data_IF_140451573117
#
_entry.id   IF_140451573117
#
_cell.length_a   1.000
_cell.length_b   1.000
_cell.length_c   1.000
_cell.angle_alpha   90.00
_cell.angle_beta   90.00
_cell.angle_gamma   90.00
#
_symmetry.space_group_name_H-M   'P 1'
#
loop_
_entity.id
_entity.type
_entity.pdbx_description
1 polymer ?
#
# COMPACT_ATOMS: atom_id res chain seq x y z
N UNK A 1 12.14 -38.93 16.94
CA UNK A 1 11.70 -38.24 16.26
C UNK A 1 11.36 -36.60 16.58
N UNK A 2 11.37 -35.48 17.40
CA UNK A 2 10.54 -34.66 17.68
C UNK A 2 11.17 -33.53 17.41
N UNK A 3 12.37 -33.33 17.32
CA UNK A 3 13.37 -32.14 17.09
C UNK A 3 12.91 -31.21 15.42
N UNK A 4 13.33 -32.40 14.57
CA UNK A 4 13.11 -32.06 13.26
C UNK A 4 12.10 -31.83 12.58
N UNK A 5 10.85 -32.43 13.38
CA UNK A 5 9.18 -32.07 13.01
C UNK A 5 9.04 -30.88 13.53
N UNK A 6 9.39 -30.55 14.95
CA UNK A 6 8.79 -29.19 15.76
C UNK A 6 9.74 -28.12 14.82
N UNK A 7 10.94 -28.01 14.06
CA UNK A 7 11.43 -27.67 13.68
C UNK A 7 10.62 -27.23 12.33
N UNK A 8 10.44 -27.85 11.73
CA UNK A 8 9.48 -27.77 10.37
C UNK A 8 8.69 -27.64 10.19
N UNK A 9 7.86 -27.81 11.65
CA UNK A 9 5.91 -26.90 11.91
C UNK A 9 6.29 -25.40 11.84
N UNK A 10 7.43 -24.83 12.85
CA UNK A 10 8.00 -23.74 13.27
C UNK A 10 8.02 -22.75 11.95
N UNK A 11 8.60 -23.45 10.73
CA UNK A 11 8.86 -23.00 9.26
C UNK A 11 7.85 -22.91 8.50
N UNK A 12 6.96 -23.70 8.62
CA UNK A 12 5.38 -23.51 7.94
C UNK A 12 4.40 -22.70 8.40
N UNK A 13 4.84 -22.47 9.91
CA UNK A 13 3.60 -21.68 10.21
C UNK A 13 4.08 -20.49 9.98
N UNK A 14 5.57 -20.11 10.12
CA UNK A 14 6.25 -18.78 9.71
C UNK A 14 6.09 -18.03 8.45
N UNK A 15 6.04 -19.40 7.24
CA UNK A 15 6.16 -18.85 6.00
C UNK A 15 4.70 -18.74 5.77
N UNK A 16 3.43 -19.05 6.07
CA UNK A 16 2.15 -18.74 6.33
C UNK A 16 1.82 -17.36 6.76
N UNK A 17 2.36 -17.18 7.95
CA UNK A 17 2.03 -15.35 8.52
C UNK A 17 2.90 -14.97 7.51
N UNK A 18 4.00 -14.57 7.28
CA UNK A 18 4.57 -13.80 6.14
C UNK A 18 3.85 -13.43 4.86
N UNK A 19 3.63 -14.92 4.10
CA UNK A 19 1.82 -14.66 3.24
C UNK A 19 0.97 -13.54 3.82
N UNK A 20 0.49 -13.76 4.75
CA UNK A 20 -0.63 -13.29 4.84
C UNK A 20 -0.24 -12.16 5.01
N UNK A 21 0.37 -11.24 5.74
CA UNK A 21 1.08 -10.30 5.78
C UNK A 21 1.31 -9.67 4.81
N UNK A 22 1.67 -9.93 3.46
CA UNK A 22 2.40 -9.24 2.05
C UNK A 22 1.25 -9.56 1.81
N UNK A 23 -0.39 -10.07 1.48
CA UNK A 23 -1.30 -10.03 1.02
C UNK A 23 -1.86 -8.90 1.27
N UNK A 24 -1.84 -8.92 2.63
CA UNK A 24 -2.75 -7.69 3.53
C UNK A 24 -2.73 -6.09 2.97
N UNK A 25 -0.86 -5.98 2.94
CA UNK A 25 0.05 -4.99 2.84
C UNK A 25 -0.41 -4.42 1.35
N UNK A 26 -0.17 -5.44 0.33
CA UNK A 26 -0.62 -4.63 -0.86
C UNK A 26 -2.17 -4.90 -0.92
N UNK A 27 -3.03 -5.63 -0.49
CA UNK A 27 -4.41 -4.90 -0.45
C UNK A 27 -4.91 -3.50 0.10
N UNK A 28 -3.95 -3.26 1.22
CA UNK A 28 -4.18 -1.75 1.45
C UNK A 28 -3.12 -0.66 0.57
N UNK A 29 -2.09 -1.14 0.55
CA UNK A 29 -1.49 -0.04 -1.15
C UNK A 29 -2.65 -0.11 -2.17
N UNK A 30 -3.03 -1.12 -2.75
CA UNK A 30 -4.16 -1.15 -3.93
C UNK A 30 -5.16 -0.18 -3.45
N UNK A 31 -5.70 -0.73 -2.43
CA UNK A 31 -7.04 0.19 -1.92
C UNK A 31 -6.68 2.30 -1.63
N UNK A 32 -5.56 2.32 -1.42
CA UNK A 32 -4.84 3.52 -1.30
C UNK A 32 -4.86 4.20 -2.44
N UNK A 33 -4.03 3.68 -3.37
CA UNK A 33 -4.02 3.83 -4.41
C UNK A 33 -4.71 4.15 -5.78
N UNK A 34 -6.10 2.95 -5.54
CA UNK A 34 -7.44 3.44 -6.26
C UNK A 34 -8.23 4.81 -5.67
N UNK A 35 -8.22 5.12 -4.18
CA UNK A 35 -8.59 6.50 -3.94
C UNK A 35 -7.76 7.77 -4.25
N UNK A 36 -6.69 7.55 -4.49
CA UNK A 36 -5.61 8.58 -4.99
C UNK A 36 -5.90 8.79 -6.64
N UNK A 37 -6.07 7.76 -7.17
CA UNK A 37 -6.46 8.31 -8.44
C UNK A 37 -7.57 8.46 -8.70
N UNK A 38 -8.67 8.19 -7.86
CA UNK A 38 -10.38 8.94 -8.05
C UNK A 38 -9.77 10.30 -7.69
N UNK A 39 -9.29 10.43 -6.56
CA UNK A 39 -8.93 11.78 -6.49
C UNK A 39 -8.39 13.17 -7.27
N UNK A 40 -7.38 12.19 -8.05
CA UNK A 40 -6.76 12.66 -9.15
C UNK A 40 -7.62 13.21 -10.58
N UNK A 41 -8.47 12.18 -10.76
CA UNK A 41 -9.56 12.09 -11.71
C UNK A 41 -10.71 13.29 -11.55
N UNK A 42 -10.97 13.32 -9.99
CA UNK A 42 -11.87 14.52 -9.68
C UNK A 42 -10.99 15.97 -9.43
N UNK A 43 -10.14 16.13 -9.54
CA UNK A 43 -9.26 17.20 -9.86
C UNK A 43 -9.04 17.39 -11.39
N UNK A 44 -9.36 16.63 -12.36
CA UNK A 44 -9.46 17.34 -13.79
C UNK A 44 -7.86 16.14 -14.31
N UNK A 45 -7.62 15.62 -13.57
CA UNK A 45 -5.87 14.87 -13.54
C UNK A 45 -5.61 13.16 -14.10
N UNK A 46 -5.10 12.98 -15.05
CA UNK A 46 -5.19 11.58 -15.52
C UNK A 46 -3.73 10.72 -14.80
N UNK A 47 -3.34 9.45 -15.35
CA UNK A 47 -2.10 8.58 -15.15
C UNK A 47 -1.17 9.15 -15.62
N UNK A 48 -0.18 10.32 -15.53
CA UNK A 48 1.32 10.78 -15.40
C UNK A 48 1.22 12.06 -14.97
N UNK A 49 0.80 12.39 -14.01
CA UNK A 49 0.85 13.94 -13.55
C UNK A 49 2.54 14.01 -13.11
N UNK A 50 2.60 15.60 -13.74
CA UNK A 50 4.30 14.96 -13.28
C UNK A 50 4.52 16.05 -11.71
N UNK A 51 5.40 16.01 -10.81
CA UNK A 51 5.73 16.22 -10.12
C UNK A 51 5.44 17.59 -9.22
N UNK A 52 6.05 18.65 -10.28
CA UNK A 52 6.05 19.73 -10.80
C UNK A 52 4.53 20.64 -10.74
N UNK A 53 3.61 19.83 -11.48
CA UNK A 53 2.35 20.07 -11.91
C UNK A 53 1.36 19.57 -10.07
N UNK A 54 1.63 18.48 -9.64
CA UNK A 54 1.13 18.12 -8.40
C UNK A 54 1.50 19.29 -7.47
N UNK A 55 3.06 19.89 -7.46
CA UNK A 55 3.17 20.86 -6.48
C UNK A 55 2.29 22.41 -6.21
N UNK A 56 2.59 22.76 -8.03
CA UNK A 56 1.95 23.60 -8.70
C UNK A 56 0.76 23.78 -8.16
N UNK A 57 -0.28 22.49 -7.99
CA UNK A 57 -1.53 22.50 -7.82
C UNK A 57 -2.16 21.96 -6.65
N UNK A 58 -2.97 23.15 -5.95
CA UNK A 58 -3.30 23.08 -4.64
C UNK A 58 -4.33 21.71 -4.07
N UNK A 59 -5.23 21.15 -5.53
CA UNK A 59 -6.12 20.14 -5.25
C UNK A 59 -5.12 18.75 -5.18
N UNK A 60 -4.19 18.90 -6.02
CA UNK A 60 -2.83 17.48 -6.30
C UNK A 60 -2.34 17.44 -5.13
N UNK A 61 -1.55 18.10 -4.48
CA UNK A 61 -1.35 18.21 -3.43
C UNK A 61 -2.11 17.55 -2.49
N UNK A 62 -3.04 18.29 -2.04
CA UNK A 62 -4.41 17.17 -1.00
C UNK A 62 -4.60 16.35 -1.20
N UNK A 63 -4.72 15.91 -2.77
CA UNK A 63 -4.70 14.31 -3.55
C UNK A 63 -3.41 13.34 -2.83
N UNK A 64 -2.50 14.08 -2.73
CA UNK A 64 -0.98 13.01 -2.69
C UNK A 64 -1.08 13.26 -1.37
N UNK A 65 -1.21 14.39 -0.20
CA UNK A 65 -1.10 14.27 1.03
C UNK A 65 -2.08 13.34 1.19
N UNK A 66 -2.77 13.02 1.12
CA UNK A 66 -3.82 12.27 1.70
C UNK A 66 -3.18 10.58 1.06
N UNK A 67 -3.13 10.39 -0.05
CA UNK A 67 -1.91 8.99 -0.69
C UNK A 67 -0.90 8.67 0.62
N UNK A 68 -0.37 9.54 0.78
CA UNK A 68 1.04 9.29 1.56
C UNK A 68 0.49 8.92 2.68
N UNK A 69 -0.68 9.54 3.70
CA UNK A 69 -1.12 9.47 4.81
C UNK A 69 -1.94 8.34 4.77
N UNK A 70 -2.80 7.15 4.19
CA UNK A 70 -3.01 6.57 3.77
C UNK A 70 -2.17 5.19 3.96
N UNK A 71 -1.02 5.01 2.72
CA UNK A 71 -0.17 4.19 2.56
C UNK A 71 1.28 4.17 4.29
N UNK A 72 1.05 5.24 4.83
CA UNK A 72 1.85 4.76 6.14
C UNK A 72 1.35 4.33 7.11
N UNK A 73 -0.34 4.00 6.72
CA UNK A 73 -0.66 3.18 7.84
C UNK A 73 -0.62 1.50 7.24
N UNK A 74 -0.41 1.19 6.21
CA UNK A 74 -0.13 -0.33 5.63
C UNK A 74 0.31 -1.04 6.09
N UNK A 75 1.68 -0.85 6.27
CA UNK A 75 3.10 -1.40 7.21
C UNK A 75 2.54 -1.39 8.55
N UNK A 76 1.62 -1.21 9.18
CA UNK A 76 1.64 -0.83 10.93
C UNK A 76 0.40 -1.98 11.58
#
# INVERSE_FOLDING_TARGET
MPKHVFLALVLVAASLCQRSQAIGVSLCYSGCSAVGVACFAAAGFGFTVPGAVIAATPALVACNAALVKCMSRCTK
#
